data_IF_046981130805
#
_entry.id   IF_046981130805
#
_cell.length_a   1.000
_cell.length_b   1.000
_cell.length_c   1.000
_cell.angle_alpha   90.00
_cell.angle_beta   90.00
_cell.angle_gamma   90.00
#
_symmetry.space_group_name_H-M   'P 1'
#
loop_
_entity.id
_entity.type
_entity.pdbx_description
1 polymer ?
#
# COMPACT_ATOMS: atom_id res chain seq x y z
N UNK A 1 -13.32 -10.58 -6.29
CA UNK A 1 -13.55 -10.60 -8.10
C UNK A 1 -14.84 -9.24 -7.72
N UNK A 2 -15.42 -8.58 -6.79
CA UNK A 2 -16.25 -7.69 -7.03
C UNK A 2 -15.17 -6.48 -7.30
N UNK A 3 -14.77 -5.76 -6.63
CA UNK A 3 -13.91 -5.05 -6.53
C UNK A 3 -12.62 -4.65 -8.07
N UNK A 4 -12.56 -6.11 -8.72
CA UNK A 4 -12.06 -6.17 -9.86
C UNK A 4 -12.92 -5.74 -11.41
N UNK A 5 -14.41 -6.42 -10.99
CA UNK A 5 -15.08 -6.17 -11.80
C UNK A 5 -15.24 -4.83 -11.81
N UNK A 6 -15.66 -4.04 -10.71
CA UNK A 6 -16.02 -2.53 -10.65
C UNK A 6 -14.96 -1.73 -11.31
N UNK A 7 -13.71 -2.17 -11.13
CA UNK A 7 -12.45 -1.54 -11.91
C UNK A 7 -12.56 -1.36 -13.40
N UNK A 8 -12.70 -2.94 -13.69
CA UNK A 8 -13.20 -2.90 -15.16
C UNK A 8 -14.30 -2.37 -15.99
N UNK A 9 -15.38 -2.10 -15.01
CA UNK A 9 -16.55 -1.56 -15.55
C UNK A 9 -16.19 -0.10 -15.45
N UNK A 10 -15.44 0.90 -14.66
CA UNK A 10 -15.25 2.39 -14.66
C UNK A 10 -14.12 2.28 -15.94
N UNK A 11 -13.06 1.70 -15.87
CA UNK A 11 -12.42 2.06 -16.31
C UNK A 11 -11.84 1.48 -18.05
N UNK A 12 -12.01 0.59 -17.91
CA UNK A 12 -11.69 -0.03 -19.31
C UNK A 12 -12.58 0.53 -20.59
N UNK A 13 -13.34 1.08 -20.88
CA UNK A 13 -14.31 2.32 -21.63
C UNK A 13 -12.81 3.35 -22.41
N UNK A 14 -13.63 3.63 -23.63
CA UNK A 14 -12.44 4.80 -23.90
C UNK A 14 -13.16 6.10 -22.95
N UNK A 15 -14.04 6.33 -22.50
CA UNK A 15 -14.07 7.22 -20.93
C UNK A 15 -14.65 6.41 -19.90
N UNK A 16 -14.17 7.05 -18.75
CA UNK A 16 -14.60 6.32 -17.57
C UNK A 16 -16.31 6.33 -17.05
N UNK A 17 -16.99 5.03 -16.89
CA UNK A 17 -17.94 5.36 -16.17
C UNK A 17 -18.26 5.91 -14.92
N UNK A 18 -18.91 6.94 -15.38
CA UNK A 18 -19.35 7.05 -14.00
C UNK A 18 -20.73 6.86 -12.74
N UNK A 19 -21.60 5.45 -13.39
CA UNK A 19 -22.42 5.40 -12.76
C UNK A 19 -21.82 3.57 -13.02
N UNK A 20 -22.07 2.62 -11.42
CA UNK A 20 -21.67 1.88 -11.64
C UNK A 20 -23.16 1.07 -11.74
N UNK A 21 -23.44 0.04 -12.26
CA UNK A 21 -25.32 -0.96 -12.31
C UNK A 21 -25.49 -1.22 -11.00
N UNK A 22 -26.77 -1.32 -10.71
CA UNK A 22 -26.90 -2.10 -9.34
C UNK A 22 -26.80 -4.08 -9.41
N UNK A 23 -26.51 -4.20 -10.12
CA UNK A 23 -25.94 -5.84 -10.42
C UNK A 23 -24.29 -5.85 -10.31
N UNK A 24 -23.66 -4.40 -9.55
CA UNK A 24 -22.40 -4.36 -9.32
C UNK A 24 -22.39 -3.98 -8.04
N UNK A 25 -23.10 -2.80 -7.72
CA UNK A 25 -23.06 -1.68 -7.36
C UNK A 25 -23.70 -2.31 -5.51
N UNK A 26 -24.56 -3.32 -5.63
CA UNK A 26 -25.76 -3.70 -4.38
C UNK A 26 -24.71 -4.57 -3.69
N UNK A 27 -24.44 -6.00 -4.62
CA UNK A 27 -23.40 -6.81 -3.64
C UNK A 27 -21.82 -5.99 -3.33
N UNK A 28 -21.88 -5.30 -4.17
CA UNK A 28 -20.35 -4.71 -3.50
C UNK A 28 -20.57 -3.71 -2.57
N UNK A 29 -21.62 -2.90 -2.44
CA UNK A 29 -21.65 -2.15 -1.19
C UNK A 29 -22.13 -2.96 0.02
N UNK A 30 -23.00 -3.73 -0.03
CA UNK A 30 -23.33 -4.85 1.00
C UNK A 30 -21.83 -5.76 1.67
N UNK A 31 -20.93 -6.26 0.62
CA UNK A 31 -19.59 -6.92 0.71
C UNK A 31 -18.83 -5.80 1.70
N UNK A 32 -18.58 -4.76 1.18
CA UNK A 32 -17.64 -4.00 2.07
C UNK A 32 -18.15 -3.39 3.30
N UNK A 33 -19.46 -3.30 3.27
CA UNK A 33 -20.02 -2.94 4.66
C UNK A 33 -19.96 -3.90 5.93
N UNK A 34 -19.87 -5.49 5.19
CA UNK A 34 -19.78 -6.50 5.79
C UNK A 34 -18.39 -6.87 6.45
N UNK A 35 -17.31 -6.64 5.47
CA UNK A 35 -16.04 -6.56 5.49
C UNK A 35 -15.12 -5.24 6.50
N UNK A 36 -15.79 -4.34 6.57
CA UNK A 36 -15.84 -2.99 6.84
C UNK A 36 -14.79 -1.91 6.47
N UNK A 37 -15.10 -2.16 4.97
CA UNK A 37 -14.02 -1.63 4.53
C UNK A 37 -14.64 -0.76 2.97
N UNK A 38 -14.18 0.18 2.20
CA UNK A 38 -14.59 0.80 1.53
C UNK A 38 -14.55 -0.10 0.53
N UNK A 39 -16.20 0.48 -0.47
CA UNK A 39 -16.38 -0.38 -2.23
C UNK A 39 -15.49 0.22 -3.23
N UNK A 40 -14.22 -0.09 -3.09
CA UNK A 40 -13.02 0.52 -3.82
C UNK A 40 -11.89 -0.69 -3.95
N UNK A 41 -11.55 -1.30 -5.28
CA UNK A 41 -10.09 -1.83 -5.42
C UNK A 41 -8.87 -1.67 -4.19
N UNK A 42 -8.80 -2.13 -3.04
CA UNK A 42 -7.96 -1.64 -1.82
C UNK A 42 -7.45 -2.84 -2.00
N UNK A 43 -6.20 -2.62 -1.61
CA UNK A 43 -4.71 -3.30 -1.09
C UNK A 43 -5.63 -5.04 -0.83
N UNK A 44 -6.39 -4.40 0.09
CA UNK A 44 -6.66 -5.69 1.03
C UNK A 44 -7.34 -6.69 -0.21
N UNK A 45 -8.28 -6.28 -0.99
CA UNK A 45 -9.07 -6.86 -2.44
C UNK A 45 -7.81 -7.34 -3.65
N UNK A 46 -6.69 -6.37 -3.84
CA UNK A 46 -6.04 -6.43 -4.87
C UNK A 46 -4.73 -7.32 -4.70
N UNK A 47 -4.62 -7.88 -3.23
CA UNK A 47 -3.29 -8.28 -3.03
C UNK A 47 -3.75 -9.61 -1.99
N UNK A 48 -4.44 -9.32 -0.30
CA UNK A 48 -4.41 -10.53 0.10
C UNK A 48 -5.52 -11.54 0.16
N UNK A 49 -6.66 -11.21 -0.38
CA UNK A 49 -7.34 -11.99 -0.99
C UNK A 49 -7.48 -12.73 -2.29
N UNK A 50 -6.46 -12.14 -3.05
CA UNK A 50 -6.37 -12.23 -4.56
C UNK A 50 -4.65 -13.01 -4.94
N UNK A 51 -4.64 -14.09 -4.33
CA UNK A 51 -4.28 -15.02 -4.90
C UNK A 51 -4.17 -16.68 -5.01
N UNK A 52 -3.76 -17.61 -5.63
CA UNK A 52 -3.37 -18.59 -5.02
C UNK A 52 -2.18 -19.60 -5.49
N UNK A 53 -1.84 -20.65 -4.35
CA UNK A 53 -0.46 -21.27 -4.56
C UNK A 53 -0.67 -21.92 -5.83
N UNK A 54 0.38 -22.23 -6.44
CA UNK A 54 0.57 -23.78 -7.83
C UNK A 54 0.99 -24.65 -7.05
N UNK A 55 1.25 -24.89 -5.95
CA UNK A 55 1.46 -26.51 -6.01
C UNK A 55 0.48 -26.58 -4.25
N UNK A 56 0.34 -27.70 -3.52
CA UNK A 56 -0.23 -27.61 -2.71
C UNK A 56 0.50 -27.39 -1.47
N UNK A 57 2.16 -27.87 -1.37
CA UNK A 57 2.90 -27.33 -0.34
C UNK A 57 3.87 -25.97 -0.89
N UNK A 58 3.35 -25.22 -1.34
CA UNK A 58 3.69 -23.89 -2.18
C UNK A 58 3.95 -23.21 -0.80
N UNK A 59 5.91 -22.85 -0.87
CA UNK A 59 6.32 -21.78 -0.01
C UNK A 59 6.24 -20.66 -0.57
N UNK A 60 4.58 -19.65 0.14
CA UNK A 60 4.18 -18.74 -0.02
C UNK A 60 5.23 -17.06 -0.07
N UNK A 61 6.36 -17.90 0.92
CA UNK A 61 7.28 -16.05 1.05
C UNK A 61 8.08 -16.46 -0.36
N UNK A 62 7.92 -17.26 -0.97
CA UNK A 62 8.73 -17.35 -2.83
C UNK A 62 7.40 -17.29 -4.03
N UNK A 63 7.38 -15.62 -4.52
CA UNK A 63 6.78 -15.13 -5.45
C UNK A 63 6.25 -16.16 -6.93
N UNK A 64 7.41 -16.89 -7.06
CA UNK A 64 7.14 -17.70 -8.41
C UNK A 64 6.23 -19.17 -7.88
N UNK A 65 5.50 -19.18 -6.40
CA UNK A 65 4.87 -20.13 -5.72
C UNK A 65 3.64 -19.88 -6.06
N UNK A 66 3.34 -18.10 -6.46
CA UNK A 66 2.03 -17.79 -6.23
C UNK A 66 1.46 -17.13 -7.51
N UNK A 67 0.28 -17.36 -7.91
CA UNK A 67 -0.55 -16.55 -9.66
C UNK A 67 -2.05 -15.47 -8.21
N UNK A 68 -2.18 -14.57 -9.08
CA UNK A 68 -3.08 -13.57 -8.97
C UNK A 68 -4.22 -14.37 -9.00
N UNK A 69 -5.39 -14.30 -7.99
CA UNK A 69 -6.85 -15.29 -9.03
C UNK A 69 -7.67 -14.10 -10.30
N UNK A 70 -7.56 -12.66 -9.71
CA UNK A 70 -8.34 -11.85 -10.46
C UNK A 70 -7.18 -10.63 -11.24
N UNK A 71 -6.94 -10.33 -12.64
CA UNK A 71 -6.41 -9.33 -12.67
C UNK A 71 -7.56 -9.03 -13.71
N UNK A 72 -7.64 -7.46 -14.10
CA UNK A 72 -8.26 -6.72 -14.86
C UNK A 72 -7.73 -6.82 -16.43
N UNK A 73 -6.19 -6.71 -16.37
CA UNK A 73 -5.42 -6.92 -17.99
C UNK A 73 -5.37 -8.30 -18.41
N UNK A 74 -5.01 -9.32 -17.51
CA UNK A 74 -4.97 -10.93 -17.82
C UNK A 74 -3.32 -10.91 -17.78
N UNK A 75 -2.51 -10.16 -17.48
CA UNK A 75 -1.21 -10.04 -17.97
C UNK A 75 -0.23 -10.86 -17.07
N UNK A 76 0.87 -11.17 -17.34
CA UNK A 76 1.73 -11.96 -16.17
C UNK A 76 2.56 -10.17 -15.16
N UNK A 77 2.71 -9.27 -15.71
CA UNK A 77 2.92 -7.90 -15.53
C UNK A 77 2.30 -7.61 -14.15
N UNK A 78 0.57 -7.73 -13.93
CA UNK A 78 -0.09 -7.45 -13.02
C UNK A 78 -0.63 -8.62 -12.22
N UNK A 79 -0.57 -9.50 -12.38
CA UNK A 79 -0.35 -10.94 -11.24
C UNK A 79 1.54 -10.68 -10.70
N UNK A 80 2.31 -10.59 -11.73
CA UNK A 80 3.89 -10.23 -10.52
C UNK A 80 3.55 -8.57 -9.20
N UNK A 81 2.70 -8.22 -9.94
CA UNK A 81 3.19 -6.88 -9.55
C UNK A 81 2.01 -6.96 -7.73
N UNK A 82 0.74 -8.10 -8.18
CA UNK A 82 0.80 -8.49 -6.48
C UNK A 82 1.07 -9.24 -6.23
N UNK A 83 1.21 -10.40 -6.40
CA UNK A 83 2.46 -11.44 -5.92
C UNK A 83 3.46 -11.22 -5.26
N UNK A 84 4.22 -10.17 -5.47
CA UNK A 84 5.53 -9.43 -4.99
C UNK A 84 5.22 -8.81 -3.75
N UNK A 85 3.75 -7.83 -4.06
CA UNK A 85 3.14 -7.94 -2.49
C UNK A 85 2.69 -8.79 -1.19
N UNK A 86 1.86 -10.09 -1.99
CA UNK A 86 1.34 -10.87 -1.35
C UNK A 86 2.57 -11.73 -0.44
N UNK A 87 3.58 -11.98 -1.45
CA UNK A 87 5.03 -12.69 -1.01
C UNK A 87 6.02 -12.07 0.77
N UNK A 88 5.57 -10.33 0.01
CA UNK A 88 6.21 -9.52 1.36
C UNK A 88 5.31 -9.72 2.56
N UNK A 89 4.03 -9.82 2.45
CA UNK A 89 3.20 -9.79 3.99
C UNK A 89 3.44 -11.41 4.37
N UNK A 90 3.74 -12.36 3.38
CA UNK A 90 3.70 -13.87 3.80
C UNK A 90 5.14 -13.92 4.60
N UNK A 91 5.82 -13.32 3.72
CA UNK A 91 8.03 -13.33 4.48
C UNK A 91 7.75 -12.46 5.67
N UNK A 92 6.76 -11.67 6.15
CA UNK A 92 7.05 -10.47 7.46
C UNK A 92 5.90 -10.84 8.52
N UNK A 93 5.28 -11.81 7.88
CA UNK A 93 3.80 -12.28 8.51
C UNK A 93 4.73 -12.85 10.15
N UNK A 94 5.82 -13.18 10.49
CA UNK A 94 6.73 -13.75 11.40
C UNK A 94 6.82 -12.56 12.38
N UNK A 95 7.06 -11.14 11.61
CA UNK A 95 7.48 -10.26 12.54
C UNK A 95 6.78 -9.50 13.43
N UNK A 96 5.04 -9.62 13.55
CA UNK A 96 4.15 -9.15 14.22
C UNK A 96 4.31 -10.18 15.65
N UNK A 97 3.87 -11.57 15.62
CA UNK A 97 4.80 -12.17 16.32
C UNK A 97 5.93 -11.96 17.84
N UNK A 98 6.63 -11.52 16.46
CA UNK A 98 8.18 -11.09 17.12
C UNK A 98 8.13 -9.86 18.02
N UNK A 99 7.26 -8.76 17.36
CA UNK A 99 7.64 -7.90 17.69
C UNK A 99 6.48 -6.93 18.93
N UNK A 100 4.93 -7.90 19.00
CA UNK A 100 4.30 -8.01 20.01
C UNK A 100 4.57 -8.67 20.97
N UNK A 101 5.90 -9.84 20.92
CA UNK A 101 6.94 -10.37 22.48
C UNK A 101 8.03 -9.52 22.85
N UNK A 102 8.21 -8.49 21.82
CA UNK A 102 9.00 -7.39 22.23
C UNK A 102 8.36 -6.38 23.28
N UNK A 103 7.08 -6.11 22.88
CA UNK A 103 6.16 -4.64 23.54
C UNK A 103 6.07 -5.64 24.62
N UNK A 104 5.51 -6.60 25.07
CA UNK A 104 5.46 -7.89 26.38
C UNK A 104 6.86 -7.94 27.11
N UNK A 105 7.52 -7.71 26.40
CA UNK A 105 8.91 -7.99 27.16
C UNK A 105 9.58 -6.86 27.61
N UNK A 106 8.74 -5.80 27.27
CA UNK A 106 9.19 -4.67 28.13
C UNK A 106 8.89 -4.70 29.37
N UNK A 107 7.55 -5.07 29.75
CA UNK A 107 7.08 -5.10 30.95
C UNK A 107 7.90 -5.99 32.12
N UNK A 108 8.54 -6.87 31.63
CA UNK A 108 9.37 -7.58 32.23
C UNK A 108 10.41 -7.10 32.12
N UNK A 109 11.44 -6.33 31.79
CA UNK A 109 13.07 -5.86 31.84
C UNK A 109 13.31 -7.15 31.16
N UNK A 110 12.44 -7.64 30.20
CA UNK A 110 13.71 -8.54 29.58
C UNK A 110 14.20 -8.25 28.14
N UNK A 111 15.38 -7.28 28.40
CA UNK A 111 16.18 -6.81 27.12
C UNK A 111 16.99 -7.65 26.25
N UNK A 112 16.94 -8.71 26.32
CA UNK A 112 17.61 -10.23 25.63
C UNK A 112 16.52 -10.02 24.36
N UNK A 113 15.25 -10.73 24.71
CA UNK A 113 14.13 -10.82 24.21
C UNK A 113 13.60 -9.56 23.31
N UNK A 114 13.92 -7.95 23.75
CA UNK A 114 13.59 -7.04 22.67
C UNK A 114 14.52 -6.66 21.74
N UNK A 115 15.97 -7.18 22.40
CA UNK A 115 17.19 -7.54 21.09
C UNK A 115 17.02 -8.40 20.14
N UNK A 116 16.94 -9.31 20.43
CA UNK A 116 16.36 -10.07 19.43
C UNK A 116 15.67 -10.30 18.21
N UNK A 117 14.54 -9.40 18.82
CA UNK A 117 13.08 -9.14 18.29
C UNK A 117 13.87 -7.95 17.13
N UNK A 118 14.04 -7.08 17.54
CA UNK A 118 14.52 -5.86 16.61
C UNK A 118 15.54 -6.00 16.02
N UNK A 119 16.72 -7.20 16.25
CA UNK A 119 17.30 -7.80 14.90
C UNK A 119 16.97 -8.63 13.82
N UNK A 120 15.92 -9.44 14.80
CA UNK A 120 14.95 -10.19 13.45
C UNK A 120 14.13 -9.60 12.72
N UNK A 121 13.62 -8.50 13.22
CA UNK A 121 12.55 -7.41 12.53
C UNK A 121 13.93 -6.70 11.68
N UNK A 122 14.71 -6.20 12.30
CA UNK A 122 16.12 -5.72 11.05
C UNK A 122 15.99 -6.83 9.60
N UNK A 123 16.01 -8.24 9.93
CA UNK A 123 16.84 -9.05 8.92
C UNK A 123 15.33 -9.11 8.13
N UNK A 124 14.23 -9.17 8.78
CA UNK A 124 12.91 -9.33 7.96
C UNK A 124 12.60 -8.26 7.17
N UNK A 125 12.87 -7.18 7.34
CA UNK A 125 12.53 -5.77 6.71
C UNK A 125 14.19 -5.67 5.75
N UNK A 126 15.12 -6.23 5.92
CA UNK A 126 16.07 -6.41 4.37
C UNK A 126 15.53 -7.56 3.47
N UNK A 127 14.88 -8.67 3.83
CA UNK A 127 14.39 -9.64 3.49
C UNK A 127 13.02 -9.63 2.45
N UNK A 128 12.20 -8.55 3.33
CA UNK A 128 10.80 -7.84 2.34
C UNK A 128 11.86 -6.81 1.17
N UNK A 129 12.79 -6.00 1.27
CA UNK A 129 13.03 -4.88 0.64
C UNK A 129 14.10 -5.70 -0.65
N UNK A 130 13.96 -7.04 -0.55
CA UNK A 130 14.96 -7.81 -1.88
C UNK A 130 13.48 -8.08 -2.85
N UNK A 131 12.62 -9.14 -2.14
CA UNK A 131 11.82 -9.27 -2.79
C UNK A 131 10.64 -7.92 -3.49
N UNK A 132 10.99 -6.82 -2.71
CA UNK A 132 10.19 -5.18 -3.86
C UNK A 132 11.41 -5.23 -4.60
N UNK A 133 12.76 -5.63 -5.26
CA UNK A 133 13.63 -5.41 -6.13
C UNK A 133 13.02 -6.30 -7.18
N UNK A 134 12.39 -7.37 -6.71
CA UNK A 134 12.26 -8.30 -8.14
C UNK A 134 11.02 -8.21 -8.86
N UNK A 135 10.74 -6.71 -8.27
CA UNK A 135 9.71 -6.02 -9.01
C UNK A 135 9.86 -6.13 -10.99
N UNK A 136 10.93 -6.24 -11.11
CA UNK A 136 11.96 -6.03 -12.69
C UNK A 136 11.88 -7.14 -13.25
N UNK A 137 11.69 -8.31 -12.61
CA UNK A 137 11.73 -9.27 -13.08
C UNK A 137 10.46 -9.81 -14.07
N UNK A 138 9.63 -9.36 -13.75
CA UNK A 138 8.32 -9.96 -14.56
C UNK A 138 7.00 -9.10 -14.73
N UNK A 139 7.53 -7.71 -14.42
CA UNK A 139 6.68 -6.58 -14.71
C UNK A 139 7.19 -5.39 -15.34
N UNK A 140 6.98 -5.59 -16.11
CA UNK A 140 7.26 -3.59 -17.41
C UNK A 140 7.28 -2.64 -16.84
N UNK A 141 7.65 -1.67 -16.24
CA UNK A 141 7.44 -0.48 -15.99
C UNK A 141 6.39 0.83 -16.82
N UNK A 142 6.56 -0.05 -18.13
CA UNK A 142 5.20 0.64 -19.46
C UNK A 142 4.33 0.30 -19.26
N UNK A 143 4.20 -1.04 -18.79
CA UNK A 143 2.97 -1.88 -18.94
C UNK A 143 2.19 -1.75 -17.81
N UNK A 144 3.29 -1.35 -16.62
CA UNK A 144 2.42 -0.84 -15.24
C UNK A 144 1.58 0.32 -15.47
N UNK A 145 2.60 1.45 -16.16
CA UNK A 145 1.84 2.95 -16.13
C UNK A 145 0.95 2.95 -16.74
N UNK A 146 0.96 2.27 -18.00
CA UNK A 146 -0.02 2.87 -19.13
C UNK A 146 -1.28 1.76 -19.56
N UNK A 147 -0.98 0.67 -18.37
CA UNK A 147 -1.92 -0.46 -18.87
C UNK A 147 -2.41 -1.15 -17.29
N UNK A 148 -1.71 -0.94 -16.01
CA UNK A 148 -2.13 -1.69 -14.97
C UNK A 148 -2.39 -0.33 -14.42
N UNK A 149 -2.03 0.68 -13.59
CA UNK A 149 -2.20 1.82 -13.04
C UNK A 149 -3.26 2.50 -13.01
N UNK A 150 -4.03 2.33 -14.11
CA UNK A 150 -5.44 3.15 -14.42
C UNK A 150 -6.46 2.00 -13.89
N UNK A 151 -5.94 0.92 -13.77
CA UNK A 151 -6.96 -0.15 -12.90
C UNK A 151 -6.98 0.00 -11.54
N UNK A 152 -5.69 1.00 -10.84
CA UNK A 152 -5.43 1.18 -9.53
C UNK A 152 -6.01 1.91 -8.81
N UNK A 153 -6.53 3.11 -9.96
CA UNK A 153 -6.73 4.62 -9.33
C UNK A 153 -8.81 4.14 -8.88
N UNK A 154 -8.51 5.29 -7.95
CA UNK A 154 -9.67 5.61 -7.47
C UNK A 154 -10.47 6.43 -7.90
N UNK A 155 -12.03 6.73 -7.60
CA UNK A 155 -12.53 7.89 -8.15
C UNK A 155 -12.55 9.58 -7.34
N UNK A 156 -11.53 9.70 -6.46
CA UNK A 156 -11.47 10.72 -5.97
C UNK A 156 -10.48 11.65 -6.63
N UNK A 157 -10.99 12.98 -7.13
CA UNK A 157 -10.27 14.06 -7.69
C UNK A 157 -9.41 13.43 -9.54
N UNK A 158 -11.07 12.99 -9.52
CA UNK A 158 -10.52 12.29 -10.39
C UNK A 158 -11.18 13.38 -12.20
N UNK A 159 -11.39 14.27 -11.58
CA UNK A 159 -12.22 15.62 -12.84
C UNK A 159 -12.11 15.83 -14.05
N UNK A 160 -10.57 15.84 -14.03
CA UNK A 160 -10.38 15.34 -15.40
C UNK A 160 -9.44 14.45 -16.29
N UNK A 161 -10.24 13.49 -15.45
CA UNK A 161 -10.31 12.26 -15.77
C UNK A 161 -11.65 11.82 -16.44
N UNK A 162 -12.45 12.47 -16.01
CA UNK A 162 -14.06 12.74 -16.41
C UNK A 162 -15.13 11.97 -15.21
N UNK A 163 -14.45 11.84 -13.86
CA UNK A 163 -15.12 11.40 -12.58
C UNK A 163 -15.14 12.58 -11.94
N UNK A 164 -16.25 14.17 -12.12
CA UNK A 164 -15.60 15.29 -11.15
C UNK A 164 -17.00 14.79 -9.77
N UNK A 165 -17.42 13.88 -10.23
CA UNK A 165 -18.65 13.84 -8.63
C UNK A 165 -17.97 12.16 -8.03
N UNK A 166 -16.75 11.81 -8.42
CA UNK A 166 -16.61 10.43 -8.69
C UNK A 166 -17.58 9.47 -8.89
N UNK A 167 -17.66 8.30 -8.48
CA UNK A 167 -18.95 7.53 -9.38
C UNK A 167 -20.32 7.03 -8.51
N UNK A 168 -21.27 7.31 -9.19
CA UNK A 168 -22.76 7.18 -8.52
C UNK A 168 -22.94 5.59 -8.48
N UNK A 169 -22.67 5.12 -7.53
CA UNK A 169 -23.23 3.59 -7.03
C UNK A 169 -24.71 3.30 -7.02
N UNK A 170 -25.23 2.57 -7.82
CA UNK A 170 -26.82 2.70 -8.54
C UNK A 170 -27.40 1.77 -7.58
N UNK A 171 -27.97 1.51 -6.77
CA UNK A 171 -29.13 0.80 -5.70
C UNK A 171 -30.32 0.24 -6.83
N UNK A 172 -30.60 1.06 -7.45
CA UNK A 172 -32.28 0.49 -8.20
C UNK A 172 -32.64 1.08 -7.88
N UNK A 173 -34.05 1.33 -8.21
CA UNK A 173 -35.43 2.11 -8.45
C UNK A 173 -35.14 3.72 -8.12
N UNK A 174 -34.05 4.52 -8.73
CA UNK A 174 -33.51 5.79 -8.38
C UNK A 174 -32.80 6.09 -7.46
N UNK A 175 -32.61 5.21 -6.41
CA UNK A 175 -31.99 4.99 -5.64
C UNK A 175 -29.85 5.16 -5.69
N UNK A 176 -29.27 5.46 -4.90
CA UNK A 176 -27.69 5.35 -4.95
C UNK A 176 -27.23 6.55 -4.14
N UNK A 177 -25.72 6.67 -4.80
CA UNK A 177 -25.35 7.86 -3.96
C UNK A 177 -23.96 7.94 -5.15
N UNK A 178 -23.40 9.16 -5.26
CA UNK A 178 -21.83 9.50 -5.77
C UNK A 178 -21.22 9.43 -4.82
N UNK A 179 -20.04 8.66 -4.95
CA UNK A 179 -19.22 8.32 -3.71
C UNK A 179 -17.57 8.41 -4.28
N UNK A 180 -16.71 8.92 -4.05
CA UNK A 180 -15.64 9.49 -4.32
C UNK A 180 -14.10 8.97 -3.45
N UNK A 181 -13.66 7.47 -4.09
CA UNK A 181 -12.78 6.92 -3.02
C UNK A 181 -11.23 7.02 -3.43
N UNK A 182 -10.09 6.85 -2.68
CA UNK A 182 -8.87 6.81 -3.13
C UNK A 182 -8.81 5.18 -3.65
N UNK A 183 -7.72 5.65 -4.92
CA UNK A 183 -7.49 4.07 -5.19
C UNK A 183 -6.59 3.40 -4.42
N UNK A 184 -6.04 2.14 -4.86
CA UNK A 184 -5.55 1.13 -4.46
C UNK A 184 -3.78 1.66 -4.06
N UNK A 185 -3.10 1.45 -2.97
CA UNK A 185 -1.81 1.93 -2.24
C UNK A 185 -1.46 1.12 -1.51
N UNK A 186 0.13 1.07 -1.29
CA UNK A 186 0.86 0.56 -0.26
C UNK A 186 0.35 1.13 0.91
N UNK A 187 -0.07 2.07 1.05
CA UNK A 187 -0.31 2.42 2.53
C UNK A 187 -1.93 2.35 2.78
N UNK A 188 -2.13 0.83 2.72
CA UNK A 188 -3.68 -0.11 2.93
C UNK A 188 -2.96 -0.72 3.35
N UNK A 189 -1.54 -1.28 3.05
CA UNK A 189 -0.91 -2.24 4.15
C UNK A 189 -1.09 -2.37 5.43
N UNK A 190 -1.76 -3.04 5.94
CA UNK A 190 -1.85 -3.30 7.32
C UNK A 190 -0.38 -3.72 7.98
N UNK A 191 0.46 -4.04 7.76
CA UNK A 191 1.57 -4.65 8.11
C UNK A 191 2.71 -3.58 8.49
N UNK A 192 2.79 -2.36 7.08
CA UNK A 192 3.58 -1.60 7.22
C UNK A 192 3.15 -0.84 8.48
N UNK A 193 1.88 0.19 8.69
CA UNK A 193 1.59 0.33 9.86
C UNK A 193 1.77 -0.11 11.00
N UNK A 194 1.94 -1.56 10.92
CA UNK A 194 1.89 -2.19 12.51
C UNK A 194 3.32 -1.67 12.65
N UNK A 195 4.47 -1.71 11.89
CA UNK A 195 5.85 -1.69 11.79
C UNK A 195 5.88 -0.02 12.20
N UNK A 196 4.96 0.74 12.16
CA UNK A 196 4.90 2.42 12.26
C UNK A 196 4.74 2.53 13.54
N UNK A 197 3.80 1.25 14.25
CA UNK A 197 2.99 1.72 15.19
C UNK A 197 4.13 1.29 16.12
N UNK A 198 4.56 0.02 16.23
CA UNK A 198 5.55 -0.77 17.49
C UNK A 198 6.59 0.07 17.33
N UNK A 199 7.38 0.83 16.48
CA UNK A 199 8.88 1.73 16.89
C UNK A 199 8.12 2.45 16.92
N UNK A 200 6.86 3.03 17.67
CA UNK A 200 6.24 5.28 17.37
C UNK A 200 6.71 5.49 16.20
N UNK A 201 6.46 5.48 15.16
CA UNK A 201 6.71 6.03 14.26
C UNK A 201 5.92 7.54 14.05
N UNK A 202 6.09 8.71 14.19
CA UNK A 202 5.82 9.99 14.36
C UNK A 202 5.31 10.56 12.85
N UNK A 203 3.79 10.04 12.56
CA UNK A 203 3.79 10.48 10.87
C UNK A 203 2.26 11.60 10.76
N UNK A 204 3.16 12.95 11.79
CA UNK A 204 2.15 14.10 11.91
C UNK A 204 2.12 15.21 10.44
N UNK A 205 3.43 14.74 9.81
CA UNK A 205 3.51 15.71 8.57
C UNK A 205 3.18 14.91 7.42
N UNK A 206 2.74 13.89 7.85
CA UNK A 206 1.89 12.83 6.47
C UNK A 206 0.28 13.28 6.36
N UNK A 207 -0.31 14.59 7.32
CA UNK A 207 -1.25 15.09 6.91
C UNK A 207 -2.78 14.40 6.99
N UNK A 208 -2.60 13.61 8.22
CA UNK A 208 -3.64 12.27 8.69
C UNK A 208 -3.53 11.38 7.24
N UNK A 209 -2.90 11.33 6.42
CA UNK A 209 -3.42 10.28 5.21
C UNK A 209 -3.18 8.34 6.11
N UNK A 210 -2.15 7.80 6.95
CA UNK A 210 -1.94 6.66 7.56
C UNK A 210 -3.78 5.99 8.15
N UNK A 211 -3.82 7.64 8.67
CA UNK A 211 -5.23 7.17 9.63
C UNK A 211 -6.37 7.34 8.56
N UNK A 212 -6.58 8.38 7.46
CA UNK A 212 -7.33 7.89 6.45
C UNK A 212 -7.36 6.29 6.36
N UNK A 213 -6.24 5.95 6.02
CA UNK A 213 -5.62 4.31 4.95
C UNK A 213 -6.20 3.20 5.70
N UNK A 214 -6.53 3.45 7.20
CA UNK A 214 -7.10 2.16 7.89
C UNK A 214 -8.38 2.41 7.40
N UNK A 215 -9.14 3.05 7.20
CA UNK A 215 -10.39 2.60 6.60
C UNK A 215 -10.79 2.30 5.44
N UNK A 216 -9.71 2.16 4.54
CA UNK A 216 -9.22 1.22 3.14
C UNK A 216 -8.57 -0.08 3.62
N UNK A 217 -8.67 -0.62 4.98
CA UNK A 217 -8.15 -1.72 5.53
C UNK A 217 -9.49 -2.76 6.08
N UNK A 218 -9.14 -4.09 6.36
CA UNK A 218 -10.29 -4.97 6.65
C UNK A 218 -10.40 -4.06 8.07
N UNK A 219 -11.28 -4.14 8.56
CA UNK A 219 -12.19 -3.44 10.12
C UNK A 219 -11.75 -4.30 11.32
N UNK A 220 -11.24 -5.22 11.47
CA UNK A 220 -10.31 -6.05 12.13
C UNK A 220 -8.90 -5.66 12.05
N UNK A 221 -8.64 -5.67 11.02
CA UNK A 221 -7.05 -4.88 10.86
C UNK A 221 -6.94 -3.49 11.21
N UNK A 222 -8.16 -2.67 11.04
CA UNK A 222 -7.75 -1.06 11.40
C UNK A 222 -7.63 -1.06 13.43
N UNK A 223 -8.60 -2.10 13.56
CA UNK A 223 -8.53 -1.96 15.14
C UNK A 223 -7.22 -2.56 15.77
N UNK A 224 -7.02 -3.68 14.96
CA UNK A 224 -5.53 -4.13 15.32
C UNK A 224 -4.48 -3.37 15.86
N UNK A 225 -4.71 -2.21 14.78
CA UNK A 225 -3.37 -1.40 14.63
C UNK A 225 -3.93 0.06 15.61
N UNK A 226 -4.58 0.33 15.92
CA UNK A 226 -5.42 1.04 16.86
C UNK A 226 -5.07 0.54 18.40
N UNK A 227 -5.15 -0.85 18.67
CA UNK A 227 -4.39 -1.39 20.02
C UNK A 227 -3.20 -1.73 20.07
N UNK A 228 -2.61 -1.88 18.56
CA UNK A 228 -0.81 -1.48 18.89
C UNK A 228 0.06 -0.40 19.45
N UNK A 229 -0.82 0.70 18.69
CA UNK A 229 -0.32 2.11 19.02
C UNK A 229 -0.17 2.59 19.93
N UNK A 230 -1.73 2.00 20.98
CA UNK A 230 -1.77 2.18 22.12
C UNK A 230 -0.80 1.62 23.57
N UNK A 231 -0.25 0.44 22.79
CA UNK A 231 0.85 -0.31 23.70
C UNK A 231 2.06 -0.46 23.40
N UNK A 232 2.32 0.43 22.43
CA UNK A 232 3.73 0.37 22.06
C UNK A 232 4.77 1.60 22.65
N UNK A 233 5.44 0.88 23.37
CA UNK A 233 6.61 1.08 24.72
C UNK A 233 7.77 1.02 24.48
N UNK A 234 8.43 -0.02 23.37
CA UNK A 234 9.74 0.08 22.52
C UNK A 234 10.44 1.31 22.76
N UNK A 235 10.29 1.99 21.88
CA UNK A 235 10.94 3.14 22.07
C UNK A 235 11.30 3.83 22.85
N UNK A 236 10.01 4.38 23.82
CA UNK A 236 10.04 5.13 25.26
C UNK A 236 11.22 3.72 26.17
N UNK A 237 11.36 2.19 26.19
CA UNK A 237 12.39 2.09 26.94
C UNK A 237 13.86 2.05 26.57
N UNK A 238 13.71 2.25 24.95
CA UNK A 238 15.57 2.30 24.72
C UNK A 238 15.44 3.69 25.37
N UNK A 239 14.82 4.54 24.83
CA UNK A 239 15.07 6.18 25.62
C UNK A 239 15.44 6.00 26.66
N UNK A 240 14.65 5.19 28.15
CA UNK A 240 14.95 5.17 29.26
C UNK A 240 16.21 4.34 29.84
N UNK A 241 16.72 3.38 28.64
CA UNK A 241 18.06 2.29 28.97
C UNK A 241 19.04 3.11 27.77
N UNK A 242 19.37 4.63 28.18
CA UNK A 242 20.15 4.98 27.05
C UNK A 242 21.64 4.51 27.06
N UNK A 243 21.92 4.11 28.92
CA UNK A 243 23.32 3.09 29.10
C UNK A 243 23.49 2.07 27.82
N UNK A 244 22.62 1.18 27.77
CA UNK A 244 22.57 -0.10 27.33
C UNK A 244 22.93 0.09 25.41
N UNK A 245 24.38 -0.15 25.46
CA UNK A 245 24.61 0.22 23.86
C UNK A 245 23.98 -0.97 22.94
N UNK A 246 23.45 -1.74 23.53
CA UNK A 246 23.72 -3.35 22.87
C UNK A 246 21.83 -2.95 22.07
N UNK A 247 21.29 -2.49 22.79
CA UNK A 247 19.56 -2.43 23.04
C UNK A 247 19.54 -1.49 22.23
N UNK A 248 19.92 0.25 22.55
CA UNK A 248 20.15 1.17 21.68
C UNK A 248 20.81 1.10 20.11
N UNK A 249 21.42 0.44 19.80
CA UNK A 249 22.08 0.08 18.43
C UNK A 249 20.72 -0.88 17.80
N UNK A 250 20.45 -2.29 18.49
CA UNK A 250 19.64 -2.58 17.83
C UNK A 250 18.35 -2.15 17.45
N UNK A 251 17.71 -1.10 18.46
CA UNK A 251 16.55 -0.23 17.82
C UNK A 251 17.08 0.43 16.79
N UNK A 252 18.12 1.19 16.93
CA UNK A 252 18.26 2.14 15.76
C UNK A 252 18.27 1.71 14.64
N UNK A 253 18.90 0.87 14.30
CA UNK A 253 19.27 -0.57 13.39
C UNK A 253 17.78 -1.13 12.56
N UNK A 254 17.48 -1.12 13.53
CA UNK A 254 15.52 -1.74 13.11
C UNK A 254 14.70 -0.28 12.45
N UNK A 255 15.07 0.77 13.02
CA UNK A 255 15.06 2.09 12.66
C UNK A 255 15.35 2.28 10.98
N UNK A 256 16.50 1.91 11.20
CA UNK A 256 17.36 2.35 9.61
C UNK A 256 17.10 1.25 8.97
N UNK A 257 16.80 0.11 9.09
CA UNK A 257 15.81 -0.83 8.31
C UNK A 257 14.96 -0.44 7.47
N UNK A 258 13.50 -0.38 8.39
CA UNK A 258 12.84 0.55 7.95
C UNK A 258 12.98 1.36 6.77
N UNK A 259 13.62 2.04 7.46
CA UNK A 259 13.96 3.85 6.44
C UNK A 259 14.10 3.07 4.95
N UNK A 260 15.06 2.09 5.16
CA UNK A 260 16.07 1.27 4.04
C UNK A 260 15.10 0.88 2.97
N UNK A 261 14.08 0.23 3.82
CA UNK A 261 12.81 -0.34 2.89
C UNK A 261 12.11 0.59 2.01
N UNK A 262 11.90 1.48 2.66
CA UNK A 262 11.33 3.21 2.46
C UNK A 262 11.78 3.53 0.96
N UNK A 263 13.16 4.00 1.20
CA UNK A 263 14.56 4.37 0.01
C UNK A 263 14.08 3.36 -1.18
N UNK A 264 14.03 2.04 -0.92
CA UNK A 264 13.89 0.99 -1.68
C UNK A 264 12.37 1.34 -2.72
N UNK A 265 11.46 1.79 -1.65
CA UNK A 265 9.81 1.83 -2.71
C UNK A 265 10.04 3.10 -3.32
N UNK A 266 10.80 4.08 -2.59
CA UNK A 266 11.47 5.84 -3.72
C UNK A 266 11.65 5.06 -4.99
N UNK A 267 12.67 4.53 -4.65
CA UNK A 267 13.65 4.13 -5.97
C UNK A 267 12.88 3.51 -7.21
N UNK A 268 11.44 2.25 -6.75
CA UNK A 268 10.84 1.83 -7.30
C UNK A 268 9.42 2.79 -8.11
N UNK A 269 9.18 3.36 -7.01
CA UNK A 269 8.13 4.38 -7.97
C UNK A 269 8.77 5.84 -8.46
N UNK A 270 9.82 5.78 -8.56
CA UNK A 270 10.76 6.70 -9.76
C UNK A 270 10.67 5.95 -11.13
N UNK A 271 11.17 4.40 -10.80
CA UNK A 271 11.57 3.26 -12.23
C UNK A 271 9.65 3.54 -12.64
N UNK A 272 9.04 2.98 -12.18
CA UNK A 272 7.35 2.59 -12.33
C UNK A 272 6.76 3.77 -13.06
N UNK A 273 6.91 4.92 -12.12
CA UNK A 273 6.09 6.73 -11.94
C UNK A 273 6.65 7.35 -13.13
N UNK A 274 8.01 7.72 -12.34
CA UNK A 274 7.98 8.98 -12.81
C UNK A 274 8.58 8.71 -14.18
N UNK A 275 9.71 7.72 -14.29
CA UNK A 275 10.27 7.68 -15.97
C UNK A 275 9.21 7.40 -16.63
N UNK A 276 8.49 6.39 -16.50
CA UNK A 276 7.71 6.31 -17.52
C UNK A 276 6.02 7.27 -17.44
N UNK A 277 6.09 8.43 -16.77
CA UNK A 277 5.28 9.41 -17.43
C UNK A 277 6.06 10.39 -18.19
N UNK A 278 7.24 10.54 -18.07
CA UNK A 278 8.01 11.13 -19.21
C UNK A 278 8.54 10.90 -20.47
N UNK A 279 8.13 9.59 -20.32
CA UNK A 279 8.25 8.86 -21.71
C UNK A 279 6.87 8.90 -22.90
N UNK A 280 7.21 8.18 -23.86
CA UNK A 280 5.93 8.49 -24.91
C UNK A 280 5.46 7.53 -24.78
N UNK A 281 3.79 7.56 -24.93
CA UNK A 281 2.81 6.17 -24.60
C UNK A 281 3.02 5.31 -25.81
N UNK A 282 3.40 4.13 -25.46
CA UNK A 282 3.22 2.97 -26.17
C UNK A 282 2.29 2.86 -27.36
N UNK A 283 2.63 2.92 -29.14
CA UNK A 283 1.77 2.81 -30.13
C UNK A 283 0.97 1.89 -29.75
N UNK A 284 1.21 0.36 -29.29
CA UNK A 284 0.51 -0.37 -29.28
C UNK A 284 -0.84 -0.79 -28.29
N UNK A 285 -1.85 -0.49 -28.35
CA UNK A 285 -3.18 -0.50 -27.46
C UNK A 285 -4.39 0.38 -27.71
N UNK A 286 -5.26 -0.07 -27.13
CA UNK A 286 -6.44 0.60 -27.25
C UNK A 286 -6.80 2.13 -27.08
N UNK A 287 -7.37 2.99 -27.51
CA UNK A 287 -6.99 4.50 -27.88
C UNK A 287 -8.30 4.81 -26.45
N UNK A 288 -8.03 4.90 -24.96
CA UNK A 288 -8.55 5.39 -23.97
C UNK A 288 -7.91 6.47 -24.16
N UNK A 289 -8.98 7.69 -23.18
CA UNK A 289 -8.76 8.52 -22.61
C UNK A 289 -6.90 8.26 -21.78
N UNK A 290 -5.86 9.28 -21.65
CA UNK A 290 -4.97 8.86 -21.45
C UNK A 290 -5.03 9.27 -19.59
N UNK A 291 -5.92 8.31 -18.77
CA UNK A 291 -5.92 7.49 -17.35
C UNK A 291 -4.88 7.13 -16.79
N UNK A 292 -3.49 7.06 -17.37
CA UNK A 292 -2.34 7.19 -17.16
C UNK A 292 -1.77 8.49 -16.51
N UNK A 293 -1.76 9.36 -17.34
CA UNK A 293 -1.64 10.72 -16.87
C UNK A 293 -2.80 11.55 -16.31
N UNK A 294 -4.07 11.18 -16.43
CA UNK A 294 -5.22 12.13 -15.60
C UNK A 294 -5.01 11.55 -14.36
N UNK A 295 -4.37 10.04 -13.76
CA UNK A 295 -4.07 10.09 -12.77
C UNK A 295 -2.82 10.56 -11.93
N UNK A 296 -1.78 11.51 -12.77
CA UNK A 296 -0.69 11.55 -12.39
C UNK A 296 -0.60 13.31 -12.38
N UNK A 297 -1.20 14.01 -13.11
CA UNK A 297 -1.21 14.84 -13.22
C UNK A 297 -2.60 15.98 -12.87
N UNK A 298 -2.39 15.84 -10.88
CA UNK A 298 -3.11 16.53 -10.29
C UNK A 298 -2.80 17.37 -8.99
N UNK A 299 -1.94 18.01 -9.09
CA UNK A 299 -1.15 19.12 -8.34
C UNK A 299 -1.55 20.57 -8.74
N UNK A 300 -2.13 21.64 -8.54
CA UNK A 300 -2.28 22.65 -8.71
C UNK A 300 -2.31 23.61 -10.82
N UNK A 301 -3.33 23.71 -10.93
CA UNK A 301 -3.33 24.85 -12.13
C UNK A 301 -2.51 26.05 -12.73
N UNK A 302 -1.25 25.66 -12.41
CA UNK A 302 -0.07 26.49 -12.80
C UNK A 302 0.72 25.84 -13.43
N UNK A 303 1.54 25.99 -14.81
CA UNK A 303 2.93 25.79 -15.49
C UNK A 303 4.22 26.02 -14.43
N UNK A 304 4.92 25.03 -13.49
CA UNK A 304 6.19 24.59 -13.29
C UNK A 304 5.98 23.77 -12.52
N UNK A 305 6.89 22.86 -12.50
CA UNK A 305 6.99 21.39 -11.67
C UNK A 305 5.52 20.82 -11.43
N UNK A 306 5.24 19.96 -12.43
CA UNK A 306 4.12 18.74 -12.21
C UNK A 306 4.48 17.40 -11.45
N UNK A 307 3.78 18.05 -10.06
CA UNK A 307 4.07 17.15 -9.14
C UNK A 307 3.07 15.80 -9.33
N UNK A 308 3.63 14.86 -9.61
CA UNK A 308 2.99 13.25 -10.19
C UNK A 308 1.97 12.80 -8.67
N UNK A 309 1.28 12.37 -8.47
CA UNK A 309 0.55 12.33 -7.76
C UNK A 309 0.45 10.23 -7.81
N UNK A 310 0.12 9.63 -6.66
CA UNK A 310 0.01 8.30 -6.64
C UNK A 310 -1.40 8.08 -6.40
N UNK A 311 -1.86 6.70 -6.46
CA UNK A 311 -3.10 5.76 -6.86
C UNK A 311 -4.05 6.69 -5.84
N UNK A 312 -3.32 6.54 -4.35
CA UNK A 312 -4.14 6.86 -2.81
C UNK A 312 -3.75 8.20 -3.10
N UNK A 313 -3.89 8.99 -4.47
CA UNK A 313 -4.40 10.53 -4.21
C UNK A 313 -3.09 11.53 -3.64
N UNK A 314 -1.58 10.95 -3.20
CA UNK A 314 -1.06 12.03 -2.16
C UNK A 314 0.24 12.48 -3.86
N UNK A 315 0.71 13.65 -3.17
CA UNK A 315 2.10 14.00 -3.68
C UNK A 315 3.32 13.07 -3.82
N UNK A 316 3.50 12.22 -5.12
CA UNK A 316 4.20 11.13 -4.97
C UNK A 316 5.77 11.29 -3.88
N UNK A 317 6.35 11.74 -4.71
CA UNK A 317 8.02 11.71 -4.31
C UNK A 317 7.94 12.42 -2.94
N UNK A 318 6.91 14.24 -2.74
CA UNK A 318 6.84 14.31 -1.21
C UNK A 318 6.89 13.45 -0.11
N UNK A 319 5.24 13.55 -0.24
CA UNK A 319 4.94 12.10 0.55
C UNK A 319 5.65 11.24 1.20
N UNK A 320 5.97 10.53 0.06
CA UNK A 320 7.44 9.39 0.21
C UNK A 320 8.44 9.31 1.26
N UNK A 321 9.10 10.71 0.76
CA UNK A 321 10.19 11.05 1.32
C UNK A 321 9.95 11.97 2.68
N UNK A 322 8.91 12.62 3.09
CA UNK A 322 8.02 12.62 4.46
C UNK A 322 8.04 11.86 5.22
N UNK A 323 7.32 10.58 5.04
CA UNK A 323 7.57 9.35 5.42
C UNK A 323 8.80 8.71 5.79
N UNK A 324 9.28 8.42 5.08
CA UNK A 324 10.95 7.74 4.93
C UNK A 324 11.52 8.83 6.43
N UNK A 325 11.92 10.14 6.18
CA UNK A 325 12.32 11.37 7.22
C UNK A 325 11.54 10.92 8.20
N UNK A 326 10.43 10.96 8.44
CA UNK A 326 9.55 10.73 10.35
C UNK A 326 10.26 9.24 10.45
N UNK A 327 10.11 8.27 9.80
CA UNK A 327 10.79 6.72 10.33
C UNK A 327 12.38 7.42 10.52
N UNK A 328 13.33 7.79 10.14
CA UNK A 328 14.55 8.27 10.34
C UNK A 328 14.37 9.23 11.65
N UNK A 329 13.71 9.99 11.76
CA UNK A 329 13.86 11.15 12.89
C UNK A 329 13.37 9.98 14.07
N UNK A 330 12.89 8.78 13.64
CA UNK A 330 12.09 7.76 15.50
C UNK A 330 13.59 7.42 15.73
N UNK A 331 14.72 7.16 15.85
CA UNK A 331 15.74 7.08 15.93
C UNK A 331 16.27 7.74 17.61
N UNK A 332 16.79 7.14 18.60
CA UNK A 332 17.09 7.36 19.82
C UNK A 332 18.65 7.93 19.97
N UNK A 333 19.01 9.05 20.02
CA UNK A 333 20.34 10.14 20.47
C UNK A 333 20.46 10.82 21.57
N UNK A 334 21.76 9.97 21.92
CA UNK A 334 22.00 10.20 23.63
C UNK A 334 22.94 10.89 23.60
#
# INVERSE_FOLDING_TARGET
MLAVIAQGYIWAGPEPSERLPPAISVPFLRTAEYLEVHPVATYAALNLWNWTPLSENADLTQPENMVALHTVSGSDDESWFFIISNAMEARAGPLIEAMLGAVEAVETNDVTTIIHALQYFRQGMQSIGQLLERMDERCDPQMFYHTIRPFLAGSMNMATAGLPNGVFYDEGNGNGTWRAYRGGSNGQSSLLQFFDAVLSVDHSRSGGFHAEMRGYMPGPHARFLDDVAAIANIRSYVNSHGDNVELLTAFNEAVAALSGFRDKHIALVTRYIIIPSRMGKPTTGPKRRDLASASTELATGKPKTQELVGTGGTKLIPFLRTSRDETSETKVVH
#
